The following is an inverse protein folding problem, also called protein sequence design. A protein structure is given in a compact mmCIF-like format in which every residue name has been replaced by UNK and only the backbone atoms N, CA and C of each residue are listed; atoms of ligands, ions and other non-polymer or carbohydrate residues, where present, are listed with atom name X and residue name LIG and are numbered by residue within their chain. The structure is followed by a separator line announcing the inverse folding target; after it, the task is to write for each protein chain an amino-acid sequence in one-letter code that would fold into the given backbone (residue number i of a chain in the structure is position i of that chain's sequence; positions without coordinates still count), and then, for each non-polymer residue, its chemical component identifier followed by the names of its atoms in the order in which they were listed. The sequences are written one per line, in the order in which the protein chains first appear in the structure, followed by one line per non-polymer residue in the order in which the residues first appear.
data_IF_107036837496
#
_entry.id   IF_107036837496
#
_cell.length_a   1.000
_cell.length_b   1.000
_cell.length_c   1.000
_cell.angle_alpha   90.00
_cell.angle_beta   90.00
_cell.angle_gamma   90.00
#
_symmetry.space_group_name_H-M   'P 1'
#
loop_
_entity.id
_entity.type
_entity.pdbx_description
1 polymer ?
#
# COMPACT_ATOMS: atom_id res chain seq x y z
N UNK A 1 -30.58 12.17 8.61
CA UNK A 1 -29.53 11.94 8.21
C UNK A 1 -28.66 11.75 9.34
N UNK A 2 -28.20 10.77 9.67
CA UNK A 2 -27.24 9.69 10.64
C UNK A 2 -26.48 8.60 9.85
N UNK A 3 -26.43 8.85 8.66
CA UNK A 3 -25.69 7.63 7.63
C UNK A 3 -24.45 7.12 7.38
N UNK A 4 -24.39 9.03 6.74
CA UNK A 4 -23.38 9.34 6.37
C UNK A 4 -21.76 9.80 7.20
N UNK A 5 -22.14 10.09 7.98
CA UNK A 5 -21.33 10.30 9.57
C UNK A 5 -20.59 9.04 10.11
N UNK A 6 -20.86 7.96 10.48
CA UNK A 6 -21.00 6.32 10.73
C UNK A 6 -19.87 6.30 10.16
N UNK A 7 -19.78 5.59 8.28
CA UNK A 7 -18.97 5.47 7.60
C UNK A 7 -17.63 6.47 7.58
N UNK A 8 -17.65 8.05 7.75
CA UNK A 8 -15.97 8.65 7.86
C UNK A 8 -15.19 8.32 9.28
N UNK A 9 -16.54 7.64 10.36
CA UNK A 9 -15.60 7.76 11.47
C UNK A 9 -14.41 6.55 11.40
N UNK A 10 -15.51 5.43 11.05
CA UNK A 10 -14.76 4.07 10.77
C UNK A 10 -13.42 4.19 9.66
N UNK A 11 -13.47 4.96 8.59
CA UNK A 11 -12.74 5.09 7.47
C UNK A 11 -11.65 5.88 8.12
N UNK A 12 -11.40 6.89 8.97
CA UNK A 12 -10.44 7.86 9.81
C UNK A 12 -9.91 7.06 10.87
N UNK A 13 -10.67 6.29 11.93
CA UNK A 13 -10.08 5.09 12.78
C UNK A 13 -8.90 4.38 12.29
N UNK A 14 -9.97 3.65 10.93
CA UNK A 14 -8.31 2.41 10.42
C UNK A 14 -7.22 3.76 9.70
N UNK A 15 -7.48 4.85 9.01
CA UNK A 15 -6.21 5.42 8.77
C UNK A 15 -5.13 6.37 9.85
N UNK A 16 -6.45 6.48 11.12
CA UNK A 16 -4.78 6.57 12.05
C UNK A 16 -4.18 5.75 12.72
N UNK A 17 -4.82 4.25 12.74
CA UNK A 17 -4.37 2.94 13.10
C UNK A 17 -3.55 2.28 12.39
N UNK A 18 -3.68 2.58 11.36
CA UNK A 18 -2.40 2.36 9.80
C UNK A 18 -1.49 2.90 10.47
N UNK A 19 -1.34 4.63 10.22
CA UNK A 19 -0.35 5.52 10.20
C UNK A 19 0.50 5.12 11.28
N UNK A 20 -0.09 5.13 12.80
CA UNK A 20 0.56 5.19 13.58
C UNK A 20 1.61 3.20 13.45
N UNK A 21 0.83 2.26 13.19
CA UNK A 21 1.92 0.92 12.79
C UNK A 21 2.43 1.57 11.48
N UNK A 22 2.65 2.32 10.70
CA UNK A 22 3.52 2.42 9.95
C UNK A 22 4.83 3.32 10.30
N UNK A 23 4.06 4.18 10.92
CA UNK A 23 5.56 4.74 12.06
C UNK A 23 6.44 4.00 12.71
N UNK A 24 5.67 2.92 13.44
CA UNK A 24 6.21 2.03 14.38
C UNK A 24 7.21 0.84 13.31
N UNK A 25 7.10 0.91 11.84
CA UNK A 25 8.20 0.42 10.91
C UNK A 25 9.47 0.92 11.20
N UNK A 26 10.78 0.87 11.49
CA UNK A 26 11.64 1.10 11.73
C UNK A 26 12.19 0.55 9.98
N UNK A 27 12.52 1.64 9.32
CA UNK A 27 13.25 1.18 7.95
C UNK A 27 14.25 0.95 8.01
N UNK A 28 14.51 -0.62 7.52
CA UNK A 28 16.08 -1.04 7.49
C UNK A 28 16.72 -0.54 6.31
N UNK A 29 17.84 0.51 6.47
CA UNK A 29 18.45 1.06 5.70
C UNK A 29 19.37 0.40 5.44
N UNK A 30 20.12 -0.65 5.64
CA UNK A 30 21.02 -1.55 5.46
C UNK A 30 20.86 -2.92 4.13
N UNK A 31 19.70 -2.89 3.81
CA UNK A 31 19.22 -3.56 2.87
C UNK A 31 19.28 -2.84 1.16
N UNK A 32 20.24 -3.05 0.52
CA UNK A 32 20.11 -2.85 -0.75
C UNK A 32 18.93 -3.38 -1.80
N UNK A 33 18.17 -4.38 -1.60
CA UNK A 33 17.36 -4.69 -1.87
C UNK A 33 15.77 -3.79 -1.47
N UNK A 34 15.24 -3.01 -2.75
CA UNK A 34 14.30 -2.04 -2.86
C UNK A 34 13.35 -2.51 -3.50
N UNK A 35 12.27 -2.48 -3.61
CA UNK A 35 10.64 -2.28 -4.54
C UNK A 35 10.92 -1.93 -5.08
N UNK A 36 11.65 -0.79 -5.32
CA UNK A 36 11.85 0.03 -7.18
C UNK A 36 12.74 -0.94 -7.99
N UNK A 37 13.50 -1.53 -7.93
CA UNK A 37 14.75 -2.74 -8.16
C UNK A 37 13.42 -3.55 -9.30
N UNK A 38 12.30 -3.54 -9.14
CA UNK A 38 11.10 -4.63 -9.21
C UNK A 38 9.74 -4.08 -10.35
N UNK A 39 9.41 -4.79 -10.82
CA UNK A 39 8.46 -4.59 -11.97
C UNK A 39 7.89 -5.90 -11.86
N UNK A 40 6.32 -5.68 -12.24
CA UNK A 40 5.22 -6.84 -12.03
C UNK A 40 4.11 -6.17 -13.60
N UNK A 41 4.36 -7.79 -14.17
CA UNK A 41 2.93 -7.64 -15.54
C UNK A 41 1.80 -7.18 -14.97
N UNK A 42 1.01 -6.26 -15.57
CA UNK A 42 -0.64 -6.30 -15.41
C UNK A 42 -1.24 -7.44 -15.63
N UNK A 43 -2.20 -7.96 -14.98
CA UNK A 43 -3.33 -8.70 -15.58
C UNK A 43 -3.59 -8.92 -17.17
N UNK A 44 -4.04 -7.73 -17.48
CA UNK A 44 -4.14 -7.69 -18.67
C UNK A 44 -3.09 -7.77 -20.01
N UNK A 45 -1.28 -8.31 -19.31
CA UNK A 45 -0.79 -8.99 -19.91
C UNK A 45 0.35 -7.80 -20.68
N UNK A 46 -0.46 -6.50 -21.32
CA UNK A 46 -0.16 -5.77 -22.19
C UNK A 46 1.34 -4.52 -21.82
N UNK A 47 1.07 -4.33 -20.10
CA UNK A 47 1.82 -3.20 -19.63
C UNK A 47 2.90 -3.77 -18.34
N UNK A 48 4.24 -3.97 -18.70
CA UNK A 48 4.77 -3.75 -17.40
C UNK A 48 4.92 -2.24 -16.64
N UNK A 49 4.52 -2.40 -15.29
CA UNK A 49 4.68 -1.55 -13.88
C UNK A 49 6.21 -1.51 -13.40
N UNK A 50 6.51 -0.59 -13.12
CA UNK A 50 8.05 -0.90 -12.39
C UNK A 50 7.24 -0.04 -11.50
N UNK A 51 8.22 -0.72 -9.84
CA UNK A 51 7.65 -0.52 -8.93
C UNK A 51 8.00 1.02 -8.42
N UNK A 52 9.54 1.93 -9.03
CA UNK A 52 10.06 3.09 -9.31
C UNK A 52 8.90 3.97 -9.12
N UNK A 53 8.27 4.10 -9.80
CA UNK A 53 6.91 5.15 -10.37
C UNK A 53 6.21 5.20 -9.01
N UNK A 54 6.54 4.67 -7.90
CA UNK A 54 5.66 4.71 -6.33
C UNK A 54 6.85 5.35 -5.35
N UNK A 55 7.88 5.97 -6.06
CA UNK A 55 8.69 6.47 -5.37
C UNK A 55 8.11 7.79 -4.29
N UNK A 56 8.44 7.66 -2.75
CA UNK A 56 7.81 8.02 -2.00
C UNK A 56 6.26 8.02 -1.74
N UNK A 57 5.30 6.77 -2.29
CA UNK A 57 4.52 6.80 -1.53
C UNK A 57 4.55 5.64 -0.71
N UNK A 58 3.74 5.48 -0.11
CA UNK A 58 3.23 4.03 0.76
C UNK A 58 2.55 3.16 -0.18
N UNK A 59 2.80 1.35 -0.13
CA UNK A 59 2.74 0.92 -1.14
C UNK A 59 2.32 -0.33 -0.71
N UNK A 60 1.11 -1.06 -0.51
CA UNK A 60 0.73 -2.08 0.03
C UNK A 60 0.36 -3.52 -0.98
N UNK A 61 1.32 -4.49 -0.47
CA UNK A 61 0.98 -5.53 -1.29
C UNK A 61 0.33 -6.74 -1.05
N UNK A 62 -1.09 -6.74 -1.95
CA UNK A 62 -1.62 -7.96 -1.57
C UNK A 62 -1.47 -9.09 -2.28
N UNK A 63 -1.59 -10.36 -1.88
CA UNK A 63 -1.76 -11.62 -2.58
C UNK A 63 -3.45 -12.02 -2.59
N UNK A 64 -3.71 -12.25 -3.67
CA UNK A 64 -5.55 -12.74 -3.83
C UNK A 64 -5.53 -13.72 -4.42
N UNK A 65 -6.51 -14.59 -4.60
CA UNK A 65 -7.14 -15.96 -4.96
C UNK A 65 -8.39 -15.79 -4.94
N UNK A 66 -8.61 -16.22 -6.67
CA UNK A 66 -10.24 -16.25 -6.39
C UNK A 66 -10.70 -18.34 -5.96
N UNK A 67 -12.00 -18.52 -5.69
CA UNK A 67 -11.91 -19.76 -6.04
C UNK A 67 -13.00 -20.04 -7.01
#
# INVERSE_FOLDING_TARGET
NCHEACASCLQQLLAATVLDFLKQLRCNTTTNDRIYNYNATILEGSRTVTFSDYRGKSVLFVNVATY
#
